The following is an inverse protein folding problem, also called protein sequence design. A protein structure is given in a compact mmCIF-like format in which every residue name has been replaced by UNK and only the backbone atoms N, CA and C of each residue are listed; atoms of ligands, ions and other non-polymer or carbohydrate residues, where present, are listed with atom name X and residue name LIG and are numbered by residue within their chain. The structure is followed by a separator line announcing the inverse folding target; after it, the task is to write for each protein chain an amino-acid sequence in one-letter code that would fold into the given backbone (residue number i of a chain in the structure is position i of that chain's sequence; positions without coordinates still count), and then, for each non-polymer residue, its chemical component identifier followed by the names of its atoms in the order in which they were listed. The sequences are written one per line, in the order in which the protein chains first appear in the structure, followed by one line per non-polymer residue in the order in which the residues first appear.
data_IF_252956143727
#
_entry.id   IF_252956143727
#
_cell.length_a   1.000
_cell.length_b   1.000
_cell.length_c   1.000
_cell.angle_alpha   90.00
_cell.angle_beta   90.00
_cell.angle_gamma   90.00
#
_symmetry.space_group_name_H-M   'P 1'
#
loop_
_entity.id
_entity.type
_entity.pdbx_description
1 polymer ?
#
# COMPACT_ATOMS: atom_id res chain seq x y z
N UNK A 1 -5.39 -37.23 -12.04
CA UNK A 1 -5.94 -36.91 -10.92
C UNK A 1 -5.31 -35.68 -11.29
N UNK A 2 -5.71 -34.19 -11.55
CA UNK A 2 -5.56 -33.19 -11.61
C UNK A 2 -5.70 -32.51 -10.15
N UNK A 3 -4.08 -32.25 -9.77
CA UNK A 3 -4.19 -31.48 -8.16
C UNK A 3 -4.42 -30.13 -8.39
N UNK A 4 -5.76 -29.47 -8.10
CA UNK A 4 -6.69 -28.68 -7.73
C UNK A 4 -5.73 -27.20 -6.69
N UNK A 5 -3.97 -26.78 -7.77
CA UNK A 5 -3.65 -25.34 -7.22
C UNK A 5 -4.63 -24.81 -6.92
N UNK A 6 -4.80 -24.79 -5.00
CA UNK A 6 -5.18 -23.46 -4.33
C UNK A 6 -4.45 -22.23 -4.49
N UNK A 7 -4.88 -21.38 -5.85
CA UNK A 7 -4.27 -20.09 -5.67
C UNK A 7 -4.97 -19.48 -4.76
N UNK A 8 -3.89 -19.14 -3.64
CA UNK A 8 -4.25 -17.84 -2.62
C UNK A 8 -4.13 -16.40 -2.92
N UNK A 9 -5.37 -16.05 -3.77
CA UNK A 9 -5.15 -14.79 -3.97
C UNK A 9 -4.78 -13.97 -3.01
N UNK A 10 -3.52 -13.27 -2.75
CA UNK A 10 -3.35 -12.64 -1.56
C UNK A 10 -3.91 -11.26 -2.21
N UNK A 11 -4.87 -11.10 -2.07
CA UNK A 11 -5.35 -9.61 -1.94
C UNK A 11 -4.57 -8.41 -0.75
N UNK A 12 -3.73 -8.13 -1.75
CA UNK A 12 -2.68 -6.94 -0.69
C UNK A 12 -3.53 -5.52 -1.31
N UNK A 13 -3.59 -5.03 -0.35
CA UNK A 13 -4.50 -3.50 -0.78
C UNK A 13 -3.26 -2.49 -0.80
N UNK A 14 -3.80 -1.53 -1.50
CA UNK A 14 -2.97 0.20 -2.00
C UNK A 14 -2.98 0.44 -0.35
N UNK A 15 -1.99 1.57 0.05
CA UNK A 15 -1.87 1.85 1.57
C UNK A 15 -1.95 0.91 3.03
N UNK A 16 -1.66 -0.09 2.38
CA UNK A 16 -1.22 -1.92 3.48
C UNK A 16 0.07 -1.74 3.34
N UNK A 17 0.81 -1.04 3.59
CA UNK A 17 2.19 -1.10 3.72
C UNK A 17 2.86 -2.09 4.90
N UNK A 18 1.98 -2.31 5.89
CA UNK A 18 2.53 -3.39 7.03
C UNK A 18 2.24 -4.50 6.64
N UNK A 19 1.38 -4.68 5.69
CA UNK A 19 0.65 -6.04 5.42
C UNK A 19 -0.51 -6.54 6.45
N UNK A 20 -1.28 -5.79 7.43
CA UNK A 20 -1.71 -6.20 8.15
C UNK A 20 -3.61 -6.39 7.92
N UNK A 21 -3.74 -5.86 6.83
CA UNK A 21 -5.16 -5.71 6.34
C UNK A 21 -6.02 -4.70 6.52
N UNK A 22 -5.13 -3.81 6.76
CA UNK A 22 -5.96 -2.70 7.08
C UNK A 22 -5.08 -1.27 6.91
N UNK A 23 -5.62 -0.09 6.09
CA UNK A 23 -5.23 1.00 5.88
C UNK A 23 -5.18 1.98 6.76
N UNK A 24 -4.51 2.46 7.62
CA UNK A 24 -4.42 3.21 8.50
C UNK A 24 -3.11 4.30 8.90
N UNK A 25 -2.75 4.76 10.09
CA UNK A 25 -1.57 5.90 10.31
C UNK A 25 -0.49 4.72 10.95
N UNK A 26 0.03 3.85 10.75
CA UNK A 26 1.05 2.96 10.88
C UNK A 26 1.40 2.84 9.48
N UNK A 27 1.10 2.64 8.47
CA UNK A 27 1.17 2.57 7.01
C UNK A 27 1.75 3.79 6.31
N UNK A 28 0.94 4.83 6.69
CA UNK A 28 1.71 5.89 6.24
C UNK A 28 2.79 6.23 7.10
N UNK A 29 3.13 5.56 8.54
CA UNK A 29 4.06 5.98 9.43
C UNK A 29 5.35 5.16 8.47
N UNK A 30 5.17 3.76 7.88
CA UNK A 30 5.95 2.80 7.34
C UNK A 30 6.25 3.64 6.11
N UNK A 31 5.32 4.19 5.30
CA UNK A 31 5.74 5.01 4.23
C UNK A 31 6.85 5.73 4.24
N UNK A 32 7.01 7.02 4.97
CA UNK A 32 7.61 8.06 5.15
C UNK A 32 9.12 7.40 5.88
N UNK A 33 8.71 6.23 6.70
CA UNK A 33 10.17 5.71 7.00
C UNK A 33 11.24 5.32 6.03
N UNK A 34 10.58 4.33 5.21
CA UNK A 34 11.00 3.65 3.26
C UNK A 34 11.50 4.74 3.13
N UNK A 35 10.67 5.75 2.92
CA UNK A 35 11.18 7.05 1.55
C UNK A 35 12.65 7.78 2.34
N UNK A 36 12.32 8.16 3.62
CA UNK A 36 13.20 9.36 4.19
C UNK A 36 14.20 8.75 5.02
N UNK A 37 13.86 7.83 5.88
CA UNK A 37 14.69 7.59 7.05
C UNK A 37 15.32 5.98 6.76
N UNK A 38 15.49 5.41 5.64
CA UNK A 38 15.70 3.84 5.70
C UNK A 38 15.43 2.75 6.46
N UNK A 39 13.40 3.04 6.55
CA UNK A 39 12.95 2.43 6.67
C UNK A 39 13.15 0.64 5.30
N UNK A 40 12.57 -0.09 5.98
CA UNK A 40 12.13 -1.24 5.26
C UNK A 40 11.37 -1.24 3.99
N UNK A 41 11.69 -1.72 2.91
CA UNK A 41 10.64 -1.75 1.51
C UNK A 41 9.58 -3.00 2.00
N UNK A 42 8.19 -1.89 1.63
CA UNK A 42 7.29 -2.54 1.68
C UNK A 42 7.19 -4.02 1.04
N UNK A 43 6.42 -5.02 1.96
CA UNK A 43 6.65 -6.68 1.40
C UNK A 43 5.93 -6.67 -0.28
N UNK A 44 4.83 -6.28 -0.56
CA UNK A 44 4.61 -6.55 -2.14
C UNK A 44 4.76 -5.36 -2.77
N UNK A 45 4.61 -5.45 -4.09
CA UNK A 45 4.80 -4.44 -5.12
C UNK A 45 3.60 -3.94 -5.38
N UNK A 46 3.68 -2.16 -5.23
CA UNK A 46 2.11 -1.73 -5.84
C UNK A 46 1.74 -1.24 -4.73
N UNK A 47 1.98 -1.73 -3.40
CA UNK A 47 1.02 -1.23 -1.85
C UNK A 47 1.31 0.25 -1.84
N UNK A 48 2.64 0.59 -2.32
CA UNK A 48 3.09 1.85 -1.92
C UNK A 48 2.48 2.68 -3.27
N UNK A 49 1.90 2.37 -4.13
CA UNK A 49 1.49 3.16 -5.14
C UNK A 49 0.36 3.20 -4.86
N UNK A 50 -0.13 4.45 -3.73
CA UNK A 50 -1.97 4.80 -3.14
C UNK A 50 -2.20 5.23 -4.44
N UNK A 51 -1.90 6.24 -5.18
CA UNK A 51 -2.38 6.96 -6.32
C UNK A 51 -2.97 6.31 -7.54
N UNK A 52 -1.62 4.84 -7.73
CA UNK A 52 -2.24 4.21 -8.84
C UNK A 52 -1.56 5.24 -10.05
N UNK A 53 -0.54 5.80 -9.99
CA UNK A 53 0.39 6.43 -10.91
C UNK A 53 1.46 5.47 -11.65
N UNK A 54 1.65 4.67 -11.05
CA UNK A 54 2.40 3.74 -11.79
C UNK A 54 3.73 3.30 -10.96
N UNK A 55 4.35 3.88 -9.64
CA UNK A 55 5.26 4.08 -9.13
C UNK A 55 5.02 4.79 -7.50
N UNK A 56 6.14 4.54 -6.59
CA UNK A 56 6.42 5.21 -5.59
C UNK A 56 6.71 6.89 -5.74
N UNK A 57 6.16 7.69 -5.18
CA UNK A 57 6.83 9.16 -5.01
C UNK A 57 5.93 9.63 -3.85
N UNK A 58 6.26 11.35 -3.34
CA UNK A 58 5.75 11.74 -2.75
C UNK A 58 3.63 11.96 -3.03
N UNK A 59 3.49 12.09 -3.95
CA UNK A 59 2.08 12.16 -3.89
C UNK A 59 1.75 11.18 -3.63
N UNK A 60 1.77 9.70 -3.51
CA UNK A 60 1.25 8.65 -2.82
C UNK A 60 1.67 9.08 -0.75
N UNK A 61 2.16 9.48 -0.74
CA UNK A 61 2.53 9.67 0.64
C UNK A 61 1.41 10.90 1.08
N UNK A 62 1.27 12.09 0.10
CA UNK A 62 0.26 13.15 0.19
C UNK A 62 -1.58 12.36 0.09
N UNK A 63 -1.56 11.60 -0.87
CA UNK A 63 -2.68 10.79 -1.18
C UNK A 63 -3.35 10.14 0.34
N UNK A 64 -2.26 9.27 0.87
CA UNK A 64 -2.70 8.62 1.95
C UNK A 64 -3.07 8.79 3.14
N UNK A 65 -2.31 10.48 2.86
CA UNK A 65 -3.12 11.76 4.27
C UNK A 65 -4.19 11.72 3.95
N UNK A 66 -4.34 12.44 2.74
CA UNK A 66 -6.23 13.04 2.39
C UNK A 66 -6.93 11.85 2.35
N UNK A 67 -7.08 10.56 2.41
CA UNK A 67 -7.80 9.28 2.56
C UNK A 67 -7.91 9.17 3.73
N UNK A 68 -6.75 9.48 4.19
CA UNK A 68 -6.94 9.09 6.06
C UNK A 68 -7.46 9.96 7.14
N UNK A 69 -7.25 11.71 6.60
CA UNK A 69 -7.50 12.51 7.70
C UNK A 69 -8.61 13.65 7.09
N UNK A 70 -8.41 13.86 5.65
CA UNK A 70 -9.00 14.75 4.63
C UNK A 70 -10.30 14.23 4.44
N UNK A 71 -10.82 12.96 4.22
CA UNK A 71 -12.01 12.52 3.52
C UNK A 71 -11.63 12.55 1.97
N UNK A 72 -10.35 12.35 1.52
CA UNK A 72 -9.90 11.76 0.53
C UNK A 72 -10.12 10.75 -0.23
N UNK A 73 -10.27 10.38 -1.46
CA UNK A 73 -10.63 8.92 -2.43
C UNK A 73 -10.40 8.02 -1.78
N UNK A 74 -10.63 6.51 -1.61
CA UNK A 74 -10.23 5.65 -1.44
C UNK A 74 -8.72 5.07 -2.36
N UNK A 75 -7.82 4.13 -1.42
CA UNK A 75 -6.62 3.82 -2.57
C UNK A 75 -6.44 3.19 -3.64
N UNK A 76 -6.17 3.68 -4.71
CA UNK A 76 -6.24 3.02 -5.99
C UNK A 76 -6.02 1.45 -6.17
N UNK A 77 -6.97 0.57 -6.43
CA UNK A 77 -6.56 -1.04 -6.67
C UNK A 77 -5.02 -1.27 -6.81
N UNK A 78 -4.66 -2.17 -5.96
CA UNK A 78 -3.30 -2.68 -6.17
C UNK A 78 -2.91 -3.33 -7.89
N UNK A 79 -2.16 -2.81 -8.46
CA UNK A 79 -1.98 -3.20 -9.71
C UNK A 79 -1.64 -5.41 -10.13
#
# INVERSE_FOLDING_TARGET
MASNLTYKLIGHRSGDLDNNGQVNVADLTYMAAYMFTGGPPPQYEGVDDVDGSGGLDVADLTYLVAYLFTGGPDPAPCP
#
